data_IF_668715166100
#
_entry.id   IF_668715166100
#
_cell.length_a   1.000
_cell.length_b   1.000
_cell.length_c   1.000
_cell.angle_alpha   90.00
_cell.angle_beta   90.00
_cell.angle_gamma   90.00
#
_symmetry.space_group_name_H-M   'P 1'
#
loop_
_entity.id
_entity.type
_entity.pdbx_description
1 polymer ?
#
# COMPACT_ATOMS: atom_id res chain seq x y z
N UNK A 1 -9.68 10.44 7.19
CA UNK A 1 -9.42 9.52 6.31
C UNK A 1 -8.70 9.93 5.04
N UNK A 2 -7.93 9.07 4.34
CA UNK A 2 -7.54 9.19 3.12
C UNK A 2 -8.06 8.46 2.23
N UNK A 3 -7.55 8.71 0.77
CA UNK A 3 -8.16 8.26 -0.54
C UNK A 3 -7.18 7.78 -1.47
N UNK A 4 -7.26 6.56 -1.71
CA UNK A 4 -6.03 5.43 -2.66
C UNK A 4 -6.60 4.62 -3.24
N UNK A 5 -6.30 4.33 -4.55
CA UNK A 5 -6.59 3.02 -5.28
C UNK A 5 -7.94 2.89 -5.01
N UNK A 6 -9.09 4.23 -5.17
CA UNK A 6 -10.54 4.03 -5.10
C UNK A 6 -11.31 3.70 -3.81
N UNK A 7 -10.25 3.30 -2.78
CA UNK A 7 -10.53 3.13 -1.22
C UNK A 7 -10.22 4.49 -0.45
N UNK A 8 -11.22 4.27 0.58
CA UNK A 8 -11.63 5.34 1.84
C UNK A 8 -10.50 4.77 3.09
N UNK A 9 -9.18 5.08 3.25
CA UNK A 9 -8.51 5.12 4.59
C UNK A 9 -8.67 5.38 5.72
N UNK A 10 -8.92 4.93 6.63
CA UNK A 10 -8.89 5.22 7.86
C UNK A 10 -7.88 4.82 9.20
N UNK A 11 -7.22 5.97 9.10
CA UNK A 11 -5.55 6.06 10.34
C UNK A 11 -5.86 7.18 11.37
N UNK A 12 -5.83 6.21 12.84
CA UNK A 12 -6.27 7.10 13.78
C UNK A 12 -4.51 7.44 14.64
N UNK A 13 -3.56 6.77 14.12
CA UNK A 13 -2.84 6.43 14.95
C UNK A 13 -1.42 6.98 13.92
N UNK A 14 -2.00 6.94 12.45
CA UNK A 14 -0.21 6.86 11.69
C UNK A 14 -0.49 8.38 10.62
N UNK A 15 -0.58 9.53 10.80
CA UNK A 15 -0.88 10.66 9.65
C UNK A 15 -0.59 10.02 8.53
N UNK A 16 -1.46 9.80 7.03
CA UNK A 16 -0.67 9.46 5.78
C UNK A 16 -0.95 10.71 5.30
N UNK A 17 0.48 11.38 5.50
CA UNK A 17 0.20 12.71 4.15
C UNK A 17 0.46 12.72 2.70
N UNK A 18 1.34 11.41 2.62
CA UNK A 18 1.36 11.11 1.07
C UNK A 18 -0.01 10.60 0.23
N UNK A 19 -1.20 10.36 0.94
CA UNK A 19 -2.59 10.25 0.32
C UNK A 19 -3.30 11.20 0.29
N UNK A 20 -4.07 11.53 -0.48
CA UNK A 20 -5.18 12.68 -0.63
C UNK A 20 -6.06 12.42 0.58
N UNK A 21 -6.16 13.35 1.43
CA UNK A 21 -7.57 13.53 2.44
C UNK A 21 -8.74 13.26 1.19
N UNK A 22 -9.68 12.93 2.30
CA UNK A 22 -11.41 12.68 2.34
C UNK A 22 -11.84 14.07 2.46
N UNK A 23 -12.61 14.77 1.87
CA UNK A 23 -12.62 15.88 2.16
C UNK A 23 -14.59 15.92 2.55
N UNK A 24 -14.88 14.72 1.99
CA UNK A 24 -16.70 14.72 2.78
C UNK A 24 -16.74 13.57 4.51
N UNK A 25 -17.61 14.45 4.80
CA UNK A 25 -18.14 14.13 6.40
C UNK A 25 -18.06 12.57 6.43
N UNK A 26 -19.21 12.15 5.55
CA UNK A 26 -19.46 10.28 6.17
C UNK A 26 -19.39 9.63 5.21
N UNK A 27 -17.62 9.26 4.56
CA UNK A 27 -17.60 8.55 3.80
C UNK A 27 -17.37 7.29 4.40
N UNK A 28 -17.64 6.56 3.67
CA UNK A 28 -18.00 4.73 4.12
C UNK A 28 -16.33 4.56 4.00
N UNK A 29 -15.45 4.22 5.11
CA UNK A 29 -14.10 3.62 5.25
C UNK A 29 -14.25 2.25 4.75
N UNK A 30 -13.56 1.71 3.64
CA UNK A 30 -13.28 0.88 3.20
C UNK A 30 -12.37 -0.10 3.97
N UNK A 31 -11.16 0.53 4.30
CA UNK A 31 -9.86 0.25 4.81
C UNK A 31 -9.30 0.78 6.68
N UNK A 32 -9.37 0.40 7.50
CA UNK A 32 -9.14 0.45 8.74
C UNK A 32 -7.74 0.02 9.27
N UNK A 33 -6.75 0.99 9.60
CA UNK A 33 -5.48 0.86 10.15
C UNK A 33 -5.45 1.56 11.32
N UNK A 34 -5.01 0.85 12.79
CA UNK A 34 -5.00 0.61 13.86
C UNK A 34 -3.40 0.08 14.13
N UNK A 35 -2.56 0.79 15.54
CA UNK A 35 -1.62 0.31 16.04
C UNK A 35 -2.26 -0.58 17.24
N UNK A 36 -2.37 -2.31 17.39
CA UNK A 36 -2.93 -2.93 17.98
C UNK A 36 -1.44 -3.61 18.73
N UNK A 37 -1.74 -4.47 20.42
CA UNK A 37 -0.75 -5.44 20.72
C UNK A 37 -0.99 -6.63 20.11
N UNK A 38 0.32 -7.16 19.44
CA UNK A 38 0.37 -8.38 18.83
C UNK A 38 0.05 -9.71 19.87
N UNK A 39 -0.15 -9.19 21.04
CA UNK A 39 -0.40 -10.34 21.87
C UNK A 39 -2.04 -11.02 21.69
N UNK A 40 -2.23 -9.72 21.41
CA UNK A 40 -3.87 -9.81 20.98
C UNK A 40 -4.28 -10.37 19.90
N UNK A 41 -3.57 -10.88 19.02
CA UNK A 41 -3.58 -11.61 17.83
C UNK A 41 -3.88 -13.01 17.95
N UNK A 42 -4.62 -13.52 17.34
CA UNK A 42 -5.33 -15.22 16.80
C UNK A 42 -3.66 -16.00 17.10
N UNK A 43 -3.46 -16.95 17.99
CA UNK A 43 -2.66 -17.84 17.73
C UNK A 43 -2.72 -18.35 16.44
N UNK A 44 -2.01 -18.51 15.82
CA UNK A 44 -2.34 -19.54 14.48
C UNK A 44 -1.07 -20.79 14.60
N UNK A 45 -1.80 -21.90 14.55
CA UNK A 45 -1.62 -23.31 14.16
C UNK A 45 -1.79 -23.87 13.07
N UNK A 46 -1.90 -23.42 12.25
CA UNK A 46 -1.86 -23.96 10.92
C UNK A 46 -0.29 -24.10 9.98
N UNK A 47 -0.59 -25.43 8.97
CA UNK A 47 0.90 -25.61 7.99
C UNK A 47 0.63 -24.62 6.86
N UNK A 48 0.19 -23.79 6.81
CA UNK A 48 -0.16 -22.63 5.39
C UNK A 48 1.34 -22.29 5.31
N UNK A 49 1.20 -21.16 4.09
CA UNK A 49 2.68 -20.84 3.93
C UNK A 49 3.65 -19.85 4.86
N UNK A 50 4.82 -20.16 5.65
CA UNK A 50 5.30 -19.59 6.22
C UNK A 50 6.84 -19.08 5.88
N UNK A 51 7.54 -18.04 6.16
CA UNK A 51 9.14 -17.71 5.89
C UNK A 51 9.43 -16.95 6.87
N UNK A 52 10.39 -16.61 7.55
CA UNK A 52 10.67 -16.17 8.96
C UNK A 52 9.66 -14.56 8.86
N UNK A 53 9.33 -13.81 7.54
CA UNK A 53 9.08 -12.74 7.38
C UNK A 53 7.91 -12.79 7.10
N UNK A 54 7.16 -13.60 6.46
CA UNK A 54 5.28 -13.53 5.92
C UNK A 54 4.96 -14.64 6.17
N UNK A 55 3.86 -14.56 6.33
CA UNK A 55 3.06 -15.79 6.92
C UNK A 55 1.36 -15.63 5.68
N UNK A 56 0.63 -16.55 5.76
CA UNK A 56 -0.33 -16.69 4.75
C UNK A 56 -1.41 -17.60 6.40
N UNK A 57 -2.45 -17.11 5.94
CA UNK A 57 -3.53 -18.15 6.26
C UNK A 57 -4.85 -17.21 6.05
N UNK A 58 -5.59 -18.75 5.02
CA UNK A 58 -7.01 -18.18 5.09
C UNK A 58 -6.92 -16.59 4.78
N UNK A 59 -7.65 -16.06 5.06
CA UNK A 59 -7.72 -14.16 4.49
C UNK A 59 -6.77 -13.31 5.90
N UNK A 60 -6.00 -13.86 6.18
CA UNK A 60 -4.92 -12.99 6.81
C UNK A 60 -3.49 -12.86 6.26
N UNK A 61 -2.25 -12.10 6.37
CA UNK A 61 -1.73 -11.67 6.10
C UNK A 61 -0.41 -11.64 7.13
N UNK A 62 0.35 -12.01 7.84
CA UNK A 62 1.08 -11.33 8.66
C UNK A 62 2.58 -11.33 7.96
N UNK A 63 3.02 -9.62 8.05
CA UNK A 63 4.72 -9.41 7.82
C UNK A 63 5.04 -8.71 8.77
N UNK A 64 6.42 -9.50 9.17
CA UNK A 64 7.23 -8.45 10.34
C UNK A 64 8.49 -8.45 9.39
N UNK A 65 8.84 -7.24 9.93
CA UNK A 65 9.95 -6.14 9.18
C UNK A 65 10.66 -5.77 10.80
N UNK A 66 11.62 -6.89 10.87
CA UNK A 66 12.99 -6.84 12.04
C UNK A 66 13.14 -5.54 12.02
N UNK A 67 13.55 -5.10 13.38
CA UNK A 67 13.49 -4.19 13.78
C UNK A 67 12.69 -2.46 13.92
N UNK A 68 11.75 -2.86 13.09
CA UNK A 68 10.68 -1.83 12.96
C UNK A 68 9.40 -1.95 13.37
N UNK A 69 8.53 -2.94 12.48
CA UNK A 69 7.24 -3.28 13.21
C UNK A 69 6.66 -4.68 12.17
N UNK A 70 5.36 -5.36 13.10
CA UNK A 70 4.55 -6.14 13.04
C UNK A 70 3.69 -5.96 11.82
N UNK A 71 3.04 -6.09 11.19
CA UNK A 71 1.77 -5.87 10.51
C UNK A 71 1.17 -7.43 10.38
N UNK A 72 -0.14 -7.28 10.79
CA UNK A 72 -1.61 -7.77 10.23
C UNK A 72 -2.46 -7.44 9.63
N UNK A 73 -2.96 -8.08 8.60
CA UNK A 73 -3.57 -7.14 7.29
C UNK A 73 -4.62 -8.92 7.19
N UNK A 74 -6.14 -7.98 7.44
CA UNK A 74 -7.41 -9.60 7.27
C UNK A 74 -8.43 -9.12 6.59
N UNK A 75 -9.18 -9.50 5.82
CA UNK A 75 -10.30 -9.76 5.35
C UNK A 75 -10.46 -8.50 4.47
N UNK A 76 -9.12 -7.87 3.53
CA UNK A 76 -9.60 -6.80 2.62
C UNK A 76 -10.02 -5.78 3.10
N UNK A 77 -9.93 -5.56 4.50
CA UNK A 77 -10.52 -4.37 5.38
C UNK A 77 -9.86 -3.48 6.33
N UNK A 78 -9.07 -4.43 7.49
CA UNK A 78 -8.07 -3.97 8.33
C UNK A 78 -6.66 -4.45 8.04
N UNK A 79 -6.08 -3.27 8.60
CA UNK A 79 -4.54 -3.46 9.03
C UNK A 79 -3.56 -2.97 10.31
N UNK A 80 -3.85 -3.92 10.80
CA UNK A 80 -2.76 -3.84 12.13
C UNK A 80 -1.26 -3.50 12.83
N UNK A 81 -0.86 -3.43 12.79
CA UNK A 81 0.55 -3.14 13.23
C UNK A 81 1.08 -2.53 14.89
N UNK A 82 2.17 -3.04 14.83
CA UNK A 82 2.91 -2.89 16.51
C UNK A 82 4.02 -2.35 15.79
N UNK A 83 4.85 -1.61 16.62
CA UNK A 83 6.39 -1.38 16.66
C UNK A 83 7.35 -1.99 17.37
N UNK A 84 8.03 -2.56 16.90
CA UNK A 84 8.67 -3.60 17.80
C UNK A 84 9.80 -2.60 18.76
N UNK A 85 9.73 -1.27 18.40
CA UNK A 85 10.74 -0.24 19.80
C UNK A 85 9.47 0.81 19.36
N UNK A 86 9.44 1.46 20.54
CA UNK A 86 8.99 3.19 21.18
C UNK A 86 9.41 4.19 20.38
N UNK A 87 10.43 4.17 19.70
CA UNK A 87 11.12 5.00 19.12
C UNK A 87 12.11 4.66 17.44
N UNK A 88 10.65 3.96 16.87
CA UNK A 88 10.88 3.83 15.46
C UNK A 88 10.33 5.03 14.71
N UNK A 89 10.63 5.83 13.88
CA UNK A 89 10.80 6.63 13.24
C UNK A 89 9.48 6.28 12.08
N UNK A 90 7.91 6.79 12.06
CA UNK A 90 6.89 7.42 11.35
C UNK A 90 7.78 6.85 10.10
N UNK A 91 8.23 7.67 8.89
CA UNK A 91 8.81 7.62 7.78
C UNK A 91 8.93 5.83 7.41
N UNK A 92 9.65 5.11 8.65
CA UNK A 92 10.22 3.33 8.46
C UNK A 92 8.92 2.62 8.46
N UNK A 93 8.17 3.41 9.20
CA UNK A 93 6.86 2.07 9.18
C UNK A 93 5.91 2.78 8.17
N UNK A 94 6.22 3.90 7.33
CA UNK A 94 5.04 4.22 6.29
C UNK A 94 6.35 3.62 5.33
N UNK A 95 6.71 3.45 4.88
CA UNK A 95 7.60 2.75 3.57
C UNK A 95 7.40 1.30 3.54
N UNK A 96 7.05 0.64 4.68
CA UNK A 96 6.57 -0.58 4.39
C UNK A 96 4.94 -0.31 4.58
N UNK A 97 4.37 0.17 4.96
CA UNK A 97 2.76 -0.31 4.84
C UNK A 97 2.27 0.85 3.77
N UNK A 98 2.80 1.65 2.92
CA UNK A 98 2.48 2.51 2.04
C UNK A 98 2.97 1.37 0.66
N UNK A 99 3.95 0.73 0.68
CA UNK A 99 4.11 -0.38 -0.37
C UNK A 99 3.64 -2.03 -0.01
N UNK A 100 4.36 -2.81 0.56
CA UNK A 100 3.93 -4.14 0.86
C UNK A 100 3.05 -4.67 1.70
N UNK A 101 2.40 -3.51 2.65
CA UNK A 101 1.14 -3.97 3.51
C UNK A 101 -0.01 -3.35 2.55
N UNK A 102 -0.05 -2.29 1.80
CA UNK A 102 -0.90 -1.93 0.80
C UNK A 102 -1.21 -2.72 -0.03
N UNK A 103 -0.22 -3.25 -0.44
CA UNK A 103 -0.04 -4.15 -1.32
C UNK A 103 -0.71 -5.46 -1.06
N UNK A 104 -0.31 -5.94 -0.49
CA UNK A 104 -1.36 -7.16 0.74
C UNK A 104 -2.67 -7.00 0.73
N UNK A 105 -3.24 -6.08 0.66
CA UNK A 105 -4.63 -5.86 1.34
C UNK A 105 -5.20 -5.40 -0.03
N UNK A 106 -4.38 -5.04 -0.90
CA UNK A 106 -5.35 -4.61 -2.15
C UNK A 106 -5.56 -6.20 -3.16
N UNK A 107 -4.07 -7.10 -2.93
CA UNK A 107 -4.19 -8.72 -3.47
C UNK A 107 -5.42 -9.20 -2.60
N UNK A 108 -5.45 -9.11 -1.06
CA UNK A 108 -7.07 -9.64 -0.56
C UNK A 108 -8.00 -9.08 -1.32
N UNK A 109 -8.47 -8.00 -1.56
CA UNK A 109 -9.25 -7.65 -2.52
C UNK A 109 -9.47 -8.28 -3.79
N UNK A 110 -8.95 -9.14 -4.44
CA UNK A 110 -8.67 -9.40 -5.77
C UNK A 110 -8.49 -8.24 -6.60
N UNK A 111 -7.48 -6.88 -6.35
CA UNK A 111 -7.30 -6.30 -7.32
C UNK A 111 -5.56 -6.97 -7.80
N UNK A 112 -5.77 -6.55 -9.12
CA UNK A 112 -4.12 -6.49 -9.65
C UNK A 112 -3.12 -5.76 -9.42
N UNK A 113 -1.93 -6.28 -8.52
CA UNK A 113 -1.08 -4.94 -8.11
C UNK A 113 0.00 -5.71 -8.83
N UNK A 114 0.59 -4.41 -9.07
CA UNK A 114 1.95 -4.53 -10.53
C UNK A 114 3.29 -3.42 -9.27
N UNK A 115 4.03 -3.98 -9.39
CA UNK A 115 5.20 -3.07 -9.02
C UNK A 115 6.17 -2.14 -10.55
N UNK A 116 5.10 -0.91 -10.25
CA UNK A 116 5.47 0.48 -11.30
C UNK A 116 5.23 1.49 -11.23
N UNK A 117 5.26 1.95 -12.28
CA UNK A 117 4.88 3.86 -12.31
C UNK A 117 3.37 3.72 -13.32
N UNK A 118 2.69 4.13 -13.07
CA UNK A 118 1.31 4.87 -13.50
C UNK A 118 1.13 5.48 -14.16
N UNK A 119 0.76 6.22 -15.49
CA UNK A 119 0.69 8.13 -15.73
C UNK A 119 -0.08 8.03 -16.97
N UNK A 120 -1.16 8.80 -16.65
CA UNK A 120 -2.23 9.38 -17.60
C UNK A 120 -2.10 10.52 -18.47
N UNK A 121 -2.53 10.38 -19.56
CA UNK A 121 -2.80 11.32 -20.42
C UNK A 121 -3.76 11.10 -21.26
N UNK A 122 -5.00 12.01 -21.59
CA UNK A 122 -6.10 12.03 -22.24
C UNK A 122 -7.25 11.10 -22.31
N UNK A 123 -6.82 10.93 -20.79
CA UNK A 123 -7.95 9.48 -20.48
C UNK A 123 -7.15 8.10 -21.00
N UNK A 124 -5.92 7.96 -21.88
CA UNK A 124 -5.44 6.75 -21.43
C UNK A 124 -4.21 6.78 -20.34
N UNK A 125 -3.92 5.30 -20.05
CA UNK A 125 -2.75 5.39 -18.97
C UNK A 125 -2.08 4.31 -19.60
N UNK A 126 -1.03 4.53 -19.06
CA UNK A 126 0.57 3.59 -19.34
C UNK A 126 1.32 3.44 -17.80
N UNK A 127 1.41 2.24 -17.88
CA UNK A 127 2.09 1.17 -17.24
C UNK A 127 3.78 1.14 -17.58
N UNK A 128 4.68 1.54 -16.62
CA UNK A 128 5.92 0.99 -16.68
C UNK A 128 6.42 0.14 -15.77
N UNK A 129 6.63 -0.97 -16.34
CA UNK A 129 6.88 -1.86 -15.42
C UNK A 129 8.73 -2.46 -15.36
N UNK A 130 9.45 -2.85 -14.71
CA UNK A 130 10.73 -3.19 -14.87
C UNK A 130 11.85 -3.68 -13.32
N UNK A 131 12.51 -4.02 -13.92
CA UNK A 131 13.26 -4.61 -12.37
C UNK A 131 13.88 -3.04 -11.69
N UNK A 132 13.90 -3.46 -10.29
CA UNK A 132 14.75 -1.77 -9.79
C UNK A 132 16.29 -1.38 -10.25
N UNK A 133 16.24 -0.12 -10.50
CA UNK A 133 17.38 0.18 -11.67
C UNK A 133 16.87 0.40 -13.15
N UNK A 134 16.01 -0.12 -13.31
CA UNK A 134 15.60 -0.27 -14.97
C UNK A 134 15.10 1.00 -15.54
N UNK A 135 15.64 2.55 -14.51
CA UNK A 135 15.14 3.71 -15.11
C UNK A 135 13.60 4.06 -15.29
N UNK A 136 12.30 3.14 -14.64
CA UNK A 136 11.01 3.73 -13.92
C UNK A 136 10.86 4.65 -13.90
N UNK A 137 11.33 5.28 -12.65
CA UNK A 137 11.20 6.61 -12.12
C UNK A 137 11.65 7.67 -13.18
N UNK A 138 12.86 7.73 -13.75
CA UNK A 138 13.36 8.37 -14.76
C UNK A 138 12.49 8.88 -15.68
N UNK A 139 11.65 7.53 -16.14
CA UNK A 139 11.38 7.88 -17.61
C UNK A 139 9.52 8.18 -17.28
N UNK A 140 9.09 7.87 -15.70
CA UNK A 140 8.06 8.88 -15.32
C UNK A 140 8.27 10.09 -15.36
N UNK A 141 9.33 10.74 -14.40
CA UNK A 141 9.72 11.97 -14.39
C UNK A 141 10.00 12.58 -16.02
N UNK A 142 10.25 12.20 -16.89
CA UNK A 142 10.41 12.54 -18.26
C UNK A 142 9.04 12.40 -19.12
N UNK A 143 7.86 11.85 -18.64
CA UNK A 143 6.44 11.65 -19.11
C UNK A 143 6.18 12.78 -18.42
N UNK A 144 6.07 13.15 -17.31
CA UNK A 144 5.85 14.35 -16.22
C UNK A 144 6.13 15.40 -17.01
N UNK A 145 7.55 15.82 -17.23
CA UNK A 145 8.08 16.86 -18.12
C UNK A 145 7.02 16.84 -19.03
N UNK A 146 6.41 15.96 -20.27
CA UNK A 146 6.17 16.14 -21.29
C UNK A 146 4.21 16.06 -21.14
N UNK A 147 4.15 16.45 -19.98
CA UNK A 147 2.85 16.62 -19.59
C UNK A 147 1.65 15.33 -19.37
N UNK A 148 2.47 14.43 -18.80
CA UNK A 148 1.75 13.49 -18.56
C UNK A 148 1.47 13.41 -17.20
N UNK A 149 0.57 13.31 -15.87
CA UNK A 149 -0.42 13.29 -15.13
C UNK A 149 0.45 11.75 -13.99
N UNK A 150 1.29 11.83 -13.03
CA UNK A 150 1.19 10.78 -12.32
C UNK A 150 -0.26 10.05 -11.72
N UNK A 151 -0.21 9.26 -12.09
CA UNK A 151 -1.43 8.44 -10.92
C UNK A 151 -0.80 7.57 -9.88
N UNK A 152 0.05 6.88 -9.83
CA UNK A 152 0.90 5.99 -9.01
C UNK A 152 2.44 5.77 -9.26
N UNK A 153 3.08 5.88 -8.32
CA UNK A 153 4.57 5.33 -7.98
C UNK A 153 4.75 3.96 -7.30
N UNK A 154 5.78 3.47 -7.30
CA UNK A 154 5.75 1.89 -6.88
C UNK A 154 4.92 0.70 -6.75
N UNK A 155 3.70 1.51 -6.66
CA UNK A 155 2.27 0.29 -6.14
C UNK A 155 1.72 0.63 -7.40
N UNK A 156 0.91 -0.40 -8.16
CA UNK A 156 -0.13 0.45 -9.29
C UNK A 156 -0.76 -0.76 -9.22
N UNK A 157 -1.98 -0.19 -9.66
CA UNK A 157 -3.57 -1.28 -9.41
C UNK A 157 -4.32 -1.20 -10.49
N UNK A 158 -4.84 -2.50 -10.77
CA UNK A 158 -5.85 -2.01 -12.04
C UNK A 158 -6.90 -3.16 -11.83
N UNK A 159 -8.33 -2.41 -11.59
CA UNK A 159 -9.33 -3.04 -11.86
C UNK A 159 -9.36 -4.01 -12.54
N UNK A 160 -10.87 -4.76 -12.18
CA UNK A 160 -11.53 -5.97 -13.37
C UNK A 160 -11.98 -5.28 -14.87
N UNK A 161 -12.37 -4.16 -14.62
CA UNK A 161 -12.54 -2.94 -15.82
C UNK A 161 -11.37 -2.66 -16.59
N UNK A 162 -9.91 -3.40 -16.52
CA UNK A 162 -9.03 -2.49 -17.08
C UNK A 162 -8.75 -0.89 -16.78
N UNK A 163 -9.08 -0.41 -15.66
CA UNK A 163 -8.77 0.76 -15.40
C UNK A 163 -7.56 1.00 -14.21
N UNK A 164 -6.71 1.91 -14.73
CA UNK A 164 -5.58 1.97 -13.40
C UNK A 164 -5.90 2.90 -12.28
N UNK A 165 -6.28 2.56 -11.38
CA UNK A 165 -6.91 3.13 -10.62
C UNK A 165 -5.87 4.39 -9.65
N UNK A 166 -5.68 5.67 -9.39
CA UNK A 166 -4.66 6.61 -9.15
C UNK A 166 -4.38 6.51 -7.27
N UNK A 167 -3.02 5.96 -7.22
CA UNK A 167 -2.56 5.42 -6.02
C UNK A 167 -1.55 6.82 -5.28
N UNK A 168 -0.50 6.37 -5.33
CA UNK A 168 0.37 7.36 -4.19
C UNK A 168 1.55 8.11 -5.47
N UNK A 169 0.79 9.58 -5.69
CA UNK A 169 1.56 10.22 -6.97
C UNK A 169 2.85 10.94 -6.32
N UNK A 170 3.71 10.08 -5.88
CA UNK A 170 4.90 10.46 -5.57
C UNK A 170 6.36 9.84 -6.16
N UNK A 171 6.84 10.49 -7.01
CA UNK A 171 8.33 10.11 -6.95
C UNK A 171 9.23 9.83 -6.39
N UNK A 172 9.62 8.66 -6.04
CA UNK A 172 11.18 8.31 -5.77
C UNK A 172 12.18 8.91 -6.64
N UNK A 173 12.89 9.56 -6.09
CA UNK A 173 14.24 9.75 -7.22
C UNK A 173 15.24 9.58 -5.72
N UNK A 174 15.62 8.34 -6.44
CA UNK A 174 17.35 7.82 -5.73
C UNK A 174 18.38 8.83 -6.10
#
# INVERSE_FOLDING_TARGET
IYKAFGLNWESKNLALSELLKGEEENLKVDVKIKNEDPNLWPQINSNEYETPFLKFFNNEIRLKINGIANFRITNGNKISFNTEKNNIKTNDIKTFLLGSVFGAILIQRGLLVLHGNALEKNGEAIICLGHTGAGKSTLAYALVKKGWKLLSDDLVVVSDDFLVLPGIPRIKLW
#
